data_IF_305187734290
#
_entry.id   IF_305187734290
#
_cell.length_a   1.000
_cell.length_b   1.000
_cell.length_c   1.000
_cell.angle_alpha   90.00
_cell.angle_beta   90.00
_cell.angle_gamma   90.00
#
_symmetry.space_group_name_H-M   'P 1'
#
loop_
_entity.id
_entity.type
_entity.pdbx_description
1 polymer ?
#
# COMPACT_ATOMS: atom_id res chain seq x y z
N UNK A 1 9.10 -0.35 3.39
CA UNK A 1 9.44 0.14 4.16
C UNK A 1 8.38 0.20 5.53
N UNK A 2 7.18 -0.28 4.97
CA UNK A 2 6.04 -0.61 6.01
C UNK A 2 6.44 -1.96 6.85
N UNK A 3 6.36 -3.11 6.58
CA UNK A 3 6.67 -4.09 7.29
C UNK A 3 8.16 -3.75 8.39
N UNK A 4 9.40 -3.30 7.15
CA UNK A 4 10.42 -3.24 8.13
C UNK A 4 10.13 -2.25 9.33
N UNK A 5 9.05 -1.33 9.22
CA UNK A 5 8.97 -0.07 9.97
C UNK A 5 7.81 -1.28 11.47
N UNK A 6 6.74 -2.04 11.16
CA UNK A 6 6.47 -3.03 12.23
C UNK A 6 7.74 -3.79 12.60
N UNK A 7 8.13 -4.13 12.34
CA UNK A 7 9.53 -4.68 12.70
C UNK A 7 10.18 -4.02 13.86
N UNK A 8 10.46 -2.82 13.05
CA UNK A 8 11.42 -2.13 14.22
C UNK A 8 10.86 -1.10 15.48
N UNK A 9 9.50 -0.97 15.15
CA UNK A 9 8.75 -0.10 16.54
C UNK A 9 8.23 -1.90 17.50
N UNK A 10 8.32 -2.90 16.89
CA UNK A 10 8.00 -3.91 17.72
C UNK A 10 8.88 -4.96 18.54
N UNK A 11 9.94 -4.79 18.09
CA UNK A 11 11.56 -6.13 18.12
C UNK A 11 12.37 -5.09 19.34
N UNK A 12 11.76 -4.22 19.91
CA UNK A 12 12.61 -3.39 21.08
C UNK A 12 11.24 -3.48 22.06
N UNK A 13 11.39 -4.59 23.34
CA UNK A 13 10.99 -4.47 24.20
C UNK A 13 11.89 -3.29 24.97
N UNK A 14 10.63 -1.81 25.41
CA UNK A 14 10.86 -1.12 26.65
C UNK A 14 11.73 -1.59 27.52
N UNK A 15 12.65 -1.62 28.08
CA UNK A 15 13.56 -2.41 29.16
C UNK A 15 12.49 -1.89 30.21
N UNK A 16 12.24 -3.25 31.21
CA UNK A 16 11.56 -2.91 32.65
C UNK A 16 12.24 -1.83 33.43
N UNK A 17 12.16 -0.98 33.97
CA UNK A 17 12.41 -0.48 34.92
C UNK A 17 11.39 -0.02 35.71
N UNK A 18 11.15 -0.94 36.66
CA UNK A 18 10.36 -1.16 38.01
C UNK A 18 10.92 -0.27 39.01
N UNK A 19 11.03 0.85 40.16
CA UNK A 19 11.59 1.04 40.97
C UNK A 19 11.10 0.06 42.16
N UNK A 20 11.79 0.32 43.04
CA UNK A 20 11.86 -0.99 44.19
C UNK A 20 10.59 -0.20 45.28
N UNK A 21 9.90 -0.83 45.98
CA UNK A 21 8.77 -1.00 46.42
C UNK A 21 8.75 0.00 48.18
N UNK A 22 7.78 0.50 48.27
CA UNK A 22 7.95 1.09 49.93
C UNK A 22 6.05 0.38 50.40
N UNK A 23 6.48 -0.08 51.29
CA UNK A 23 5.55 -0.86 52.34
C UNK A 23 4.64 -0.02 53.34
N UNK A 24 3.12 -0.63 52.96
CA UNK A 24 2.14 0.02 54.45
C UNK A 24 1.20 0.50 54.15
N UNK A 25 -0.29 0.58 55.20
CA UNK A 25 -1.11 -0.13 54.86
C UNK A 25 -2.31 0.37 54.36
N UNK A 26 -3.60 -0.28 54.09
CA UNK A 26 -4.60 0.01 53.61
C UNK A 26 -5.90 0.06 54.94
N UNK A 27 -6.17 1.03 55.09
CA UNK A 27 -7.12 1.20 55.50
C UNK A 27 -8.77 1.10 55.08
N UNK A 28 -9.74 0.13 55.31
CA UNK A 28 -11.01 -0.26 54.66
C UNK A 28 -12.08 0.97 55.29
N UNK A 29 -12.70 1.63 53.93
CA UNK A 29 -13.75 2.32 54.06
C UNK A 29 -15.04 2.28 52.69
N UNK A 30 -15.69 1.05 53.40
CA UNK A 30 -17.14 0.92 52.25
C UNK A 30 -18.15 2.62 52.64
N UNK A 31 -18.12 3.09 51.47
CA UNK A 31 -19.35 4.06 50.50
C UNK A 31 -19.49 3.84 48.99
N UNK A 32 -20.67 4.01 48.39
CA UNK A 32 -21.50 4.16 47.38
C UNK A 32 -20.65 5.50 47.12
N UNK A 33 -19.77 4.95 45.30
CA UNK A 33 -19.71 6.08 44.85
C UNK A 33 -20.17 6.12 43.13
N UNK A 34 -20.96 7.33 43.10
CA UNK A 34 -22.06 7.50 41.79
C UNK A 34 -20.48 7.24 40.58
N UNK A 35 -20.81 6.93 39.37
CA UNK A 35 -19.30 6.71 38.43
C UNK A 35 -20.29 8.34 37.76
N UNK A 36 -19.20 9.50 37.57
CA UNK A 36 -19.33 10.61 36.77
C UNK A 36 -18.61 10.34 35.16
N UNK A 37 -19.89 9.84 34.43
CA UNK A 37 -19.05 9.96 33.08
C UNK A 37 -18.02 10.17 32.22
N UNK A 38 -17.30 9.61 31.63
CA UNK A 38 -16.11 10.45 31.04
C UNK A 38 -16.52 11.14 30.34
N UNK A 39 -16.00 12.18 30.28
CA UNK A 39 -15.49 13.80 29.18
C UNK A 39 -15.01 13.31 27.85
N UNK A 40 -15.62 13.39 26.74
CA UNK A 40 -14.59 12.97 25.40
C UNK A 40 -13.62 13.16 25.32
N UNK A 41 -12.60 12.41 25.26
CA UNK A 41 -11.40 12.82 25.10
C UNK A 41 -11.00 13.57 23.74
N UNK A 42 -10.27 14.96 23.74
CA UNK A 42 -9.80 15.09 22.93
C UNK A 42 -9.25 14.50 22.01
N UNK A 43 -9.57 14.60 20.46
CA UNK A 43 -9.04 14.13 19.10
C UNK A 43 -7.51 14.21 18.95
N UNK A 44 -6.38 13.51 18.88
CA UNK A 44 -5.06 13.86 18.85
C UNK A 44 -5.11 14.38 17.63
N UNK A 45 -5.26 15.70 17.37
CA UNK A 45 -4.92 16.26 16.24
C UNK A 45 -3.08 15.92 15.64
N UNK A 46 -2.98 15.65 14.50
CA UNK A 46 -1.56 15.17 14.37
C UNK A 46 -0.75 16.93 13.87
N UNK A 47 0.10 17.13 15.08
CA UNK A 47 0.77 18.33 14.33
C UNK A 47 1.98 17.85 13.96
N UNK A 48 1.91 17.85 13.24
CA UNK A 48 3.68 17.25 12.31
C UNK A 48 4.38 18.61 12.08
N UNK A 49 5.04 19.23 13.16
CA UNK A 49 5.57 20.50 12.94
C UNK A 49 6.53 19.72 12.03
N UNK A 50 7.12 20.18 10.71
CA UNK A 50 8.20 19.99 9.77
C UNK A 50 9.12 21.66 10.63
N UNK A 51 10.35 20.60 11.34
CA UNK A 51 11.47 21.35 11.64
C UNK A 51 12.06 22.06 10.58
N UNK A 52 12.00 23.28 9.98
CA UNK A 52 12.46 23.58 8.48
C UNK A 52 14.23 24.11 9.10
N UNK A 53 15.27 22.86 8.68
CA UNK A 53 16.37 23.32 8.40
C UNK A 53 16.70 24.23 7.18
N UNK A 54 17.41 25.16 7.96
CA UNK A 54 18.23 26.31 6.67
C UNK A 54 19.04 26.00 5.75
N UNK A 55 18.62 26.10 4.48
CA UNK A 55 20.02 26.31 3.71
C UNK A 55 19.37 25.25 2.47
N UNK A 56 18.36 24.63 1.95
CA UNK A 56 18.22 24.57 0.47
C UNK A 56 16.72 25.51 0.21
N UNK A 57 16.99 25.67 -1.25
CA UNK A 57 16.11 26.28 -1.69
C UNK A 57 14.38 25.19 -1.57
N UNK A 58 13.78 26.36 -1.47
CA UNK A 58 12.28 25.54 -1.52
C UNK A 58 12.05 24.90 -2.63
N UNK A 59 12.01 23.89 -3.26
CA UNK A 59 11.80 23.37 -4.31
C UNK A 59 10.59 22.62 -3.62
N UNK A 60 9.49 23.57 -4.08
CA UNK A 60 7.99 23.52 -3.60
C UNK A 60 7.34 22.30 -4.56
N UNK A 61 6.76 21.13 -4.22
CA UNK A 61 5.96 20.60 -4.93
C UNK A 61 4.57 20.92 -5.49
N UNK A 62 4.48 21.22 -6.81
CA UNK A 62 3.10 21.79 -7.20
C UNK A 62 1.87 21.15 -6.44
N UNK A 63 0.58 21.67 -6.65
CA UNK A 63 -0.58 21.33 -6.19
C UNK A 63 -1.34 20.85 -7.29
N UNK A 64 -1.73 21.45 -8.35
CA UNK A 64 -1.79 21.49 -9.29
C UNK A 64 -1.83 21.24 -10.73
N UNK A 65 -2.11 20.20 -11.73
CA UNK A 65 -1.79 20.17 -13.08
C UNK A 65 -0.98 21.93 -13.30
N UNK A 66 -1.88 22.81 -13.29
CA UNK A 66 -1.79 24.13 -13.77
C UNK A 66 -0.09 24.55 -13.49
N UNK A 67 -0.20 24.23 -11.97
CA UNK A 67 1.34 24.86 -11.65
C UNK A 67 2.42 23.43 -11.78
N UNK A 68 2.23 22.38 -12.47
CA UNK A 68 3.10 21.38 -12.53
C UNK A 68 3.59 22.02 -14.49
N UNK A 69 2.33 22.00 -15.31
CA UNK A 69 2.72 22.96 -16.33
C UNK A 69 3.83 23.59 -16.84
N UNK A 70 4.24 23.65 -17.69
CA UNK A 70 5.58 24.49 -17.52
C UNK A 70 6.93 23.70 -17.59
N UNK A 71 6.74 23.50 -16.32
CA UNK A 71 8.14 22.51 -15.70
C UNK A 71 8.67 21.50 -16.61
N UNK A 72 9.52 21.35 -17.10
CA UNK A 72 9.95 20.01 -18.10
C UNK A 72 10.02 18.81 -17.05
N UNK A 73 10.85 18.69 -15.92
CA UNK A 73 10.80 17.83 -15.21
C UNK A 73 9.57 16.81 -14.36
N UNK A 74 8.29 17.84 -14.48
CA UNK A 74 6.91 17.14 -13.76
C UNK A 74 6.07 16.72 -15.36
N UNK A 75 6.16 17.29 -16.38
CA UNK A 75 6.03 16.98 -17.28
C UNK A 75 6.27 15.54 -18.06
N UNK A 76 7.72 15.59 -17.62
CA UNK A 76 8.31 14.48 -18.08
C UNK A 76 7.33 13.25 -17.07
N UNK A 77 7.47 13.18 -16.49
CA UNK A 77 7.10 12.26 -15.08
C UNK A 77 5.59 12.24 -15.27
N UNK A 78 4.63 13.22 -15.65
CA UNK A 78 3.36 12.85 -16.25
C UNK A 78 3.46 12.06 -16.99
N UNK A 79 4.29 12.72 -18.10
CA UNK A 79 3.70 11.56 -19.24
C UNK A 79 4.44 9.95 -18.88
N UNK A 80 5.80 9.89 -18.58
CA UNK A 80 5.99 8.89 -17.94
C UNK A 80 4.59 7.71 -17.28
N UNK A 81 3.81 8.24 -16.08
CA UNK A 81 2.90 7.62 -15.76
C UNK A 81 1.62 7.62 -16.78
N UNK A 82 1.11 8.33 -17.28
CA UNK A 82 0.61 8.07 -18.42
C UNK A 82 0.62 7.11 -19.33
N UNK A 83 1.97 7.00 -20.18
CA UNK A 83 2.51 6.45 -20.78
C UNK A 83 2.72 4.60 -19.93
N UNK A 84 2.89 4.81 -18.81
CA UNK A 84 2.37 3.26 -17.85
C UNK A 84 0.87 3.26 -17.86
N UNK A 85 0.07 3.86 -17.59
CA UNK A 85 -1.38 3.73 -17.52
C UNK A 85 -1.50 2.90 -19.05
N UNK A 86 -1.48 3.52 -20.15
CA UNK A 86 -2.06 2.83 -21.42
C UNK A 86 -0.98 1.85 -21.83
N UNK A 87 0.45 1.55 -21.93
CA UNK A 87 0.67 0.42 -21.89
C UNK A 87 0.04 -0.99 -21.02
N UNK A 88 -0.85 -0.65 -19.67
CA UNK A 88 -1.20 -1.41 -19.57
C UNK A 88 -3.12 -1.53 -19.73
N UNK A 89 -3.21 -0.78 -21.18
CA UNK A 89 -4.50 -0.41 -21.26
C UNK A 89 -5.60 -0.42 -19.92
N UNK A 90 -5.19 0.42 -19.21
CA UNK A 90 -5.74 1.15 -17.64
C UNK A 90 -7.26 0.98 -18.40
N UNK A 91 -7.65 1.95 -19.21
CA UNK A 91 -8.69 2.60 -19.20
C UNK A 91 -9.16 2.36 -20.68
N UNK A 92 -10.85 2.71 -21.28
CA UNK A 92 -10.66 2.67 -22.43
C UNK A 92 -11.51 3.90 -22.38
N UNK A 93 -11.62 5.20 -23.63
CA UNK A 93 -12.03 6.38 -23.84
C UNK A 93 -13.58 6.01 -24.63
N UNK A 94 -14.38 6.31 -23.97
CA UNK A 94 -15.91 5.89 -24.22
C UNK A 94 -16.85 7.26 -24.14
N UNK A 95 -18.00 7.44 -24.40
CA UNK A 95 -18.81 8.09 -24.10
C UNK A 95 -19.52 7.71 -23.09
N UNK A 96 -20.14 8.89 -22.26
CA UNK A 96 -20.57 8.15 -20.82
C UNK A 96 -21.72 8.15 -21.24
N UNK A 97 -22.27 6.63 -20.30
CA UNK A 97 -23.90 6.38 -20.45
C UNK A 97 -24.64 6.92 -20.20
N UNK A 98 -25.89 6.52 -20.55
CA UNK A 98 -27.30 7.28 -19.88
C UNK A 98 -27.49 6.82 -18.30
N UNK A 99 -27.20 8.11 -17.40
CA UNK A 99 -27.49 7.26 -15.75
C UNK A 99 -26.28 7.01 -15.16
N UNK A 100 -25.10 6.85 -15.50
CA UNK A 100 -24.24 6.63 -15.11
C UNK A 100 -23.35 8.11 -14.61
N UNK A 101 -22.40 8.12 -13.45
CA UNK A 101 -21.61 9.07 -13.82
C UNK A 101 -20.11 9.09 -13.54
N UNK A 102 -19.72 10.11 -13.52
CA UNK A 102 -18.02 9.85 -13.45
C UNK A 102 -17.17 10.25 -12.13
N UNK A 103 -16.34 9.42 -11.88
CA UNK A 103 -15.78 10.00 -10.79
C UNK A 103 -14.06 11.27 -11.48
N UNK A 104 -14.07 12.47 -10.82
CA UNK A 104 -13.14 12.73 -10.94
C UNK A 104 -11.50 12.06 -11.35
N UNK A 105 -10.97 12.74 -11.76
CA UNK A 105 -9.46 12.52 -11.03
C UNK A 105 -8.12 13.72 -11.02
N UNK A 106 -6.94 13.26 -10.56
CA UNK A 106 -6.11 14.67 -10.00
C UNK A 106 -4.57 13.89 -10.28
N UNK A 107 -3.53 14.74 -10.40
CA UNK A 107 -2.33 14.75 -9.95
C UNK A 107 -2.38 14.76 -9.07
N UNK A 108 -1.17 14.27 -8.53
CA UNK A 108 -0.21 13.98 -7.18
C UNK A 108 1.16 14.00 -7.34
N UNK A 109 2.02 15.15 -6.98
CA UNK A 109 3.18 15.34 -6.96
C UNK A 109 4.54 14.90 -5.86
N UNK A 110 5.49 14.39 -5.77
CA UNK A 110 6.30 14.54 -5.10
C UNK A 110 7.77 13.87 -5.61
N UNK A 111 8.47 15.21 -4.37
CA UNK A 111 10.12 15.27 -4.52
C UNK A 111 10.00 14.31 -4.05
N UNK A 112 11.44 12.97 -4.68
CA UNK A 112 12.39 12.33 -3.92
C UNK A 112 13.74 12.51 -3.69
N UNK A 113 14.01 12.81 -2.86
CA UNK A 113 15.24 13.17 -2.42
C UNK A 113 16.17 12.18 -2.20
N UNK A 114 17.28 12.40 -2.32
CA UNK A 114 18.46 11.80 -2.16
C UNK A 114 18.66 11.52 -0.57
N UNK A 115 19.63 11.11 0.28
CA UNK A 115 20.01 11.15 1.98
C UNK A 115 20.62 12.42 2.27
N UNK A 116 21.76 13.27 0.68
CA UNK A 116 22.09 14.22 1.08
C UNK A 116 20.88 15.26 0.97
N UNK A 117 20.09 15.13 0.43
CA UNK A 117 18.64 16.22 0.60
C UNK A 117 18.24 16.66 -0.78
N UNK A 118 19.34 16.53 -2.19
CA UNK A 118 19.40 16.46 -3.13
C UNK A 118 17.94 15.64 -3.82
N UNK A 119 17.53 16.51 -5.19
CA UNK A 119 16.80 15.89 -6.13
C UNK A 119 16.97 14.76 -6.86
N UNK A 120 16.42 13.50 -5.99
CA UNK A 120 16.82 12.25 -7.12
C UNK A 120 16.12 12.40 -7.79
N UNK A 121 14.43 12.38 -8.03
CA UNK A 121 13.31 11.86 -9.09
C UNK A 121 12.21 12.80 -8.48
N UNK A 122 12.07 13.64 -9.68
CA UNK A 122 10.17 14.13 -9.90
C UNK A 122 9.19 12.89 -10.05
N UNK A 123 8.34 12.82 -9.05
CA UNK A 123 7.26 11.54 -9.33
C UNK A 123 6.00 12.44 -8.88
N UNK A 124 5.59 11.92 -10.66
CA UNK A 124 3.65 12.15 -10.67
C UNK A 124 3.06 10.70 -10.60
N UNK A 125 1.99 11.07 -10.09
CA UNK A 125 0.78 10.19 -10.04
C UNK A 125 -0.38 10.35 -10.64
N UNK A 126 -1.30 9.29 -11.10
CA UNK A 126 -2.41 10.02 -11.32
C UNK A 126 -3.50 9.06 -10.53
N UNK A 127 -4.34 9.55 -10.06
CA UNK A 127 -5.07 9.65 -8.58
C UNK A 127 -6.40 9.44 -8.69
N UNK A 128 -7.60 8.67 -8.94
CA UNK A 128 -8.81 8.85 -9.14
C UNK A 128 -9.67 9.35 -7.57
N UNK A 129 -10.50 10.02 -7.97
CA UNK A 129 -11.33 11.07 -6.81
C UNK A 129 -12.34 9.92 -6.06
N UNK A 130 -11.42 8.38 -5.48
CA UNK A 130 -12.43 7.70 -5.25
C UNK A 130 -13.56 7.73 -3.94
N UNK A 131 -12.93 9.00 -3.18
CA UNK A 131 -14.06 9.29 -2.29
C UNK A 131 -15.21 9.79 -2.83
N UNK A 132 -15.48 9.73 -4.28
CA UNK A 132 -16.56 10.24 -4.49
C UNK A 132 -17.78 9.05 -5.18
N UNK A 133 -16.73 7.80 -4.76
CA UNK A 133 -17.61 6.53 -5.01
C UNK A 133 -18.68 5.86 -4.18
N UNK A 134 -19.72 5.98 -4.67
CA UNK A 134 -21.07 5.22 -3.96
C UNK A 134 -20.96 3.88 -3.76
N UNK A 135 -20.95 3.22 -2.66
CA UNK A 135 -21.24 1.88 -2.42
C UNK A 135 -22.20 1.43 -2.68
N UNK A 136 -21.98 -0.05 -3.19
CA UNK A 136 -23.48 -0.68 -3.80
C UNK A 136 -24.04 -0.07 -5.36
N UNK A 137 -22.98 0.58 -5.84
CA UNK A 137 -23.47 1.05 -7.43
C UNK A 137 -21.21 1.43 -7.95
N UNK A 138 -20.54 1.96 -7.14
CA UNK A 138 -19.30 1.45 -7.84
C UNK A 138 -18.05 1.05 -7.64
N UNK A 139 -18.63 0.46 -6.12
CA UNK A 139 -18.03 -0.97 -5.28
C UNK A 139 -18.60 -1.71 -4.52
N UNK A 140 -18.60 -2.62 -4.39
CA UNK A 140 -19.31 -4.00 -3.62
C UNK A 140 -19.07 -3.96 -2.42
N UNK A 141 -17.63 -4.40 -1.93
CA UNK A 141 -16.77 -4.28 -1.44
C UNK A 141 -14.88 -3.77 -1.16
N UNK A 142 -14.31 -3.58 -0.41
CA UNK A 142 -13.23 -2.94 -0.06
C UNK A 142 -11.79 -3.30 0.75
N UNK A 143 -12.74 -4.07 1.41
CA UNK A 143 -11.73 -4.48 1.88
C UNK A 143 -10.43 -5.47 1.68
N UNK A 144 -9.12 -5.17 2.06
CA UNK A 144 -8.02 -6.46 1.65
C UNK A 144 -7.23 -6.86 3.44
N UNK A 145 -6.90 -7.90 2.93
CA UNK A 145 -5.95 -8.45 4.19
C UNK A 145 -5.14 -7.59 4.93
N UNK A 146 -4.92 -8.01 5.77
CA UNK A 146 -3.77 -7.06 6.48
C UNK A 146 -3.50 -8.22 7.38
N UNK A 147 -1.89 -8.26 7.46
CA UNK A 147 -0.98 -9.35 8.22
C UNK A 147 -1.04 -9.28 9.40
N UNK A 148 -1.46 -10.38 10.31
CA UNK A 148 -0.94 -10.36 11.61
C UNK A 148 -0.13 -10.33 12.16
N UNK A 149 0.08 -9.67 13.29
CA UNK A 149 1.62 -9.56 14.16
C UNK A 149 1.93 -10.97 14.25
N UNK A 150 1.02 -11.65 14.88
CA UNK A 150 1.41 -12.82 15.56
C UNK A 150 2.01 -14.02 14.32
N UNK A 151 1.56 -13.76 12.94
CA UNK A 151 1.71 -14.40 11.78
C UNK A 151 3.36 -13.96 11.23
N UNK A 152 3.21 -12.65 11.65
CA UNK A 152 4.65 -12.17 11.29
C UNK A 152 5.58 -12.41 12.51
N UNK A 153 5.80 -12.62 13.16
CA UNK A 153 6.36 -13.32 14.66
C UNK A 153 6.64 -14.68 14.66
N UNK A 154 5.39 -15.62 13.90
CA UNK A 154 5.77 -16.74 13.54
C UNK A 154 6.41 -16.83 12.72
N UNK A 155 6.23 -16.42 11.47
CA UNK A 155 7.18 -16.16 10.34
C UNK A 155 8.64 -16.25 10.53
N UNK A 156 9.07 -15.00 11.07
CA UNK A 156 10.34 -15.28 11.63
C UNK A 156 10.94 -15.94 12.57
N UNK A 157 10.07 -16.16 13.54
CA UNK A 157 10.83 -17.24 14.25
C UNK A 157 11.18 -18.59 13.56
N UNK A 158 10.17 -19.10 12.57
CA UNK A 158 10.61 -20.50 12.17
C UNK A 158 11.68 -20.16 11.24
N UNK A 159 12.09 -19.18 10.12
CA UNK A 159 13.04 -18.57 9.49
C UNK A 159 14.08 -18.92 10.32
N UNK A 160 14.35 -17.96 11.33
CA UNK A 160 15.53 -18.13 12.41
C UNK A 160 15.88 -19.70 13.29
N UNK A 161 14.98 -20.03 13.33
CA UNK A 161 14.91 -21.63 14.52
C UNK A 161 15.56 -22.71 12.93
N UNK A 162 15.21 -22.63 12.00
CA UNK A 162 15.69 -23.64 10.60
C UNK A 162 17.19 -22.77 9.87
N UNK A 163 17.44 -21.72 10.50
CA UNK A 163 18.37 -20.84 9.93
C UNK A 163 17.57 -20.72 8.29
N UNK A 164 16.63 -20.34 8.27
CA UNK A 164 16.62 -19.99 6.64
C UNK A 164 16.66 -18.68 6.33
N UNK A 165 16.90 -18.59 4.48
CA UNK A 165 16.80 -17.46 4.19
C UNK A 165 15.46 -16.42 4.23
N UNK A 166 15.49 -15.24 4.47
CA UNK A 166 14.31 -14.87 4.46
C UNK A 166 14.62 -13.42 3.64
N UNK A 167 14.02 -13.20 2.11
CA UNK A 167 13.81 -12.24 1.16
C UNK A 167 12.70 -10.97 1.40
N UNK A 168 13.17 -9.75 1.46
CA UNK A 168 11.89 -8.44 1.02
C UNK A 168 12.01 -8.49 -0.03
N UNK A 169 10.64 -8.31 -1.11
CA UNK A 169 10.30 -8.30 -2.10
C UNK A 169 9.73 -6.64 -2.20
N UNK A 170 9.35 -5.64 -3.13
CA UNK A 170 8.88 -4.68 -2.96
C UNK A 170 8.25 -4.47 -4.23
N UNK A 171 6.78 -4.83 -4.43
CA UNK A 171 6.25 -4.32 -5.61
C UNK A 171 5.57 -3.38 -6.12
N UNK A 172 6.06 -2.88 -7.49
CA UNK A 172 5.88 -1.62 -7.93
C UNK A 172 4.75 -1.57 -8.31
N UNK A 173 3.79 -0.14 -8.39
CA UNK A 173 2.42 -0.13 -8.80
C UNK A 173 1.53 -1.04 -8.69
N UNK A 174 1.35 -1.69 -7.27
CA UNK A 174 0.62 -2.83 -7.05
C UNK A 174 -0.75 -2.62 -6.98
N UNK A 175 -1.43 -1.57 -6.89
CA UNK A 175 -2.59 -0.80 -6.78
C UNK A 175 -2.93 -0.68 -8.81
N UNK A 176 -2.63 -0.98 -9.13
CA UNK A 176 -2.38 -0.70 -10.84
C UNK A 176 -3.02 -2.17 -11.25
N UNK A 177 -2.60 -3.07 -10.54
CA UNK A 177 -2.53 -4.43 -10.96
C UNK A 177 -4.02 -4.99 -11.33
N UNK A 178 -5.05 -4.71 -10.26
CA UNK A 178 -6.08 -5.33 -9.96
C UNK A 178 -6.99 -5.01 -11.13
N UNK A 179 -7.64 -6.19 -11.56
CA UNK A 179 -8.93 -6.19 -12.54
C UNK A 179 -9.89 -5.78 -11.92
N UNK A 180 -10.72 -4.53 -12.27
CA UNK A 180 -11.97 -3.70 -12.12
C UNK A 180 -13.23 -4.71 -12.47
N UNK A 181 -13.89 -5.23 -11.86
CA UNK A 181 -15.15 -5.72 -12.49
C UNK A 181 -16.18 -5.06 -12.57
N UNK A 182 -16.62 -3.77 -11.65
CA UNK A 182 -17.02 -3.12 -11.71
C UNK A 182 -16.96 -1.46 -12.97
N UNK A 183 -18.15 -1.19 -13.07
CA UNK A 183 -18.44 -0.19 -14.47
C UNK A 183 -17.62 1.10 -13.31
N UNK A 184 -16.75 1.40 -13.57
CA UNK A 184 -16.05 2.96 -13.37
C UNK A 184 -15.66 3.77 -14.36
N UNK A 185 -16.33 4.94 -14.08
CA UNK A 185 -15.83 5.85 -15.48
C UNK A 185 -15.63 7.09 -14.39
N UNK A 186 -14.51 7.28 -15.44
CA UNK A 186 -13.59 8.45 -14.59
C UNK A 186 -13.43 9.93 -15.51
N UNK A 187 -13.70 11.19 -14.99
CA UNK A 187 -12.82 12.39 -15.93
C UNK A 187 -11.69 12.01 -16.64
N UNK A 188 -11.43 12.32 -17.58
CA UNK A 188 -10.17 12.26 -18.19
C UNK A 188 -9.14 13.54 -17.72
N UNK A 189 -7.48 12.83 -17.23
CA UNK A 189 -7.04 13.50 -16.66
C UNK A 189 -6.74 14.82 -17.48
N UNK A 190 -6.23 15.92 -16.60
CA UNK A 190 -5.77 17.05 -17.04
C UNK A 190 -4.56 17.15 -17.77
N UNK A 191 -5.05 17.35 -18.89
CA UNK A 191 -3.29 17.47 -20.34
C UNK A 191 -3.84 16.09 -20.94
N UNK A 192 -4.41 15.27 -20.42
CA UNK A 192 -5.10 14.03 -21.37
C UNK A 192 -5.89 13.94 -22.77
N UNK A 193 -5.05 13.77 -24.55
CA UNK A 193 -5.55 14.37 -25.33
C UNK A 193 -7.51 13.08 -25.30
N UNK A 194 -8.32 13.99 -25.28
CA UNK A 194 -9.63 13.56 -25.26
C UNK A 194 -10.77 14.38 -26.20
N UNK A 195 -11.53 13.75 -26.73
CA UNK A 195 -12.85 14.58 -27.75
C UNK A 195 -13.72 15.01 -26.47
N UNK A 196 -14.43 16.30 -26.49
CA UNK A 196 -15.18 16.85 -25.57
C UNK A 196 -16.43 16.06 -25.11
N UNK A 197 -16.73 15.33 -24.39
CA UNK A 197 -18.04 14.50 -23.85
C UNK A 197 -17.31 13.04 -23.97
N UNK A 198 -16.28 12.78 -23.89
CA UNK A 198 -15.85 11.37 -23.62
C UNK A 198 -15.21 11.38 -22.76
N UNK A 199 -15.13 9.79 -21.81
CA UNK A 199 -14.86 9.54 -20.38
C UNK A 199 -13.92 8.40 -20.39
N UNK A 200 -13.40 8.47 -19.28
CA UNK A 200 -12.14 7.11 -18.97
C UNK A 200 -12.91 6.20 -18.22
N UNK A 201 -13.46 5.18 -18.97
CA UNK A 201 -13.61 3.69 -18.33
C UNK A 201 -12.85 3.10 -17.89
N UNK A 202 -12.51 2.84 -16.75
CA UNK A 202 -11.13 2.02 -15.71
C UNK A 202 -11.51 0.71 -16.38
N UNK A 203 -11.00 -0.28 -16.96
CA UNK A 203 -10.43 -1.79 -16.97
C UNK A 203 -9.68 -1.96 -15.68
N UNK A 204 -8.66 -1.37 -15.20
CA UNK A 204 -7.86 -1.82 -14.42
C UNK A 204 -8.03 -0.94 -12.93
N UNK A 205 -7.65 -1.65 -11.37
CA UNK A 205 -7.68 -0.35 -10.53
C UNK A 205 -6.41 0.50 -11.01
N UNK A 206 -7.04 1.90 -10.63
CA UNK A 206 -6.16 2.89 -10.42
C UNK A 206 -6.10 3.92 -8.45
N UNK A 207 -4.86 4.29 -8.75
CA UNK A 207 -4.62 4.97 -6.79
C UNK A 207 -6.27 5.62 -6.38
N UNK A 208 -6.21 5.88 -5.53
CA UNK A 208 -7.39 6.80 -4.61
C UNK A 208 -8.92 6.10 -5.09
N UNK A 209 -9.00 4.59 -6.34
CA UNK A 209 -9.80 4.22 -5.86
C UNK A 209 -10.16 3.26 -4.46
N UNK A 210 -11.70 3.06 -3.76
CA UNK A 210 -11.89 2.45 -2.81
C UNK A 210 -11.34 0.88 -2.77
N UNK A 211 -11.97 0.13 -3.69
CA UNK A 211 -11.67 -1.27 -4.15
C UNK A 211 -9.98 -1.55 -4.47
N UNK A 212 -9.03 -0.46 -5.05
CA UNK A 212 -8.15 -1.44 -5.02
C UNK A 212 -7.05 -1.85 -4.82
N UNK A 213 -6.98 -1.68 -3.43
CA UNK A 213 -6.30 -2.71 -2.30
C UNK A 213 -6.88 -3.93 -2.64
N UNK A 214 -8.15 -4.13 -2.61
CA UNK A 214 -8.97 -5.51 -2.71
C UNK A 214 -8.76 -6.34 -3.90
N UNK A 215 -8.67 -5.71 -4.93
CA UNK A 215 -8.35 -6.02 -6.69
C UNK A 215 -7.18 -6.76 -6.68
N UNK A 216 -6.20 -5.80 -6.32
CA UNK A 216 -4.60 -6.50 -5.79
C UNK A 216 -4.54 -7.27 -5.43
N UNK A 217 -4.99 -7.20 -4.43
CA UNK A 217 -4.77 -8.80 -3.52
C UNK A 217 -5.40 -9.90 -4.23
N UNK A 218 -6.75 -9.82 -4.73
CA UNK A 218 -7.46 -10.94 -4.99
C UNK A 218 -6.42 -11.47 -6.86
N UNK A 219 -6.20 -10.48 -7.62
CA UNK A 219 -5.37 -10.92 -8.44
C UNK A 219 -4.06 -11.66 -8.11
N UNK A 220 -3.33 -10.92 -7.11
CA UNK A 220 -2.10 -11.59 -6.74
C UNK A 220 -2.35 -12.84 -6.13
N UNK A 221 -3.47 -12.84 -5.09
CA UNK A 221 -3.51 -14.50 -4.50
C UNK A 221 -4.14 -15.78 -5.19
N UNK A 222 -4.53 -15.21 -6.90
CA UNK A 222 -5.03 -16.26 -7.96
C UNK A 222 -4.05 -16.51 -8.85
N UNK A 223 -2.85 -15.33 -8.96
CA UNK A 223 -1.38 -15.73 -9.02
C UNK A 223 0.07 -16.49 -8.60
N UNK A 224 -0.52 -16.67 -6.96
CA UNK A 224 0.34 -16.92 -6.35
C UNK A 224 -0.14 -18.74 -6.43
N UNK A 225 -2.12 -18.33 -5.99
CA UNK A 225 -2.59 -20.20 -6.39
C UNK A 225 -2.21 -21.06 -7.93
N UNK A 226 -2.18 -20.43 -9.10
CA UNK A 226 -1.25 -21.08 -10.06
C UNK A 226 0.04 -21.07 -9.73
N UNK A 227 0.45 -21.07 -9.13
CA UNK A 227 2.16 -20.84 -9.01
C UNK A 227 2.39 -22.08 -7.57
N UNK A 228 1.25 -22.14 -7.23
CA UNK A 228 1.47 -23.95 -6.34
C UNK A 228 1.22 -23.23 -4.94
N UNK A 229 1.57 -21.91 -4.44
CA UNK A 229 0.94 -22.00 -3.21
C UNK A 229 -0.74 -21.38 -2.83
N UNK A 230 -0.82 -21.88 -1.59
CA UNK A 230 -1.97 -22.12 -0.64
C UNK A 230 -2.43 -21.35 0.19
N UNK A 231 -3.32 -20.17 0.15
CA UNK A 231 -3.59 -19.04 1.24
C UNK A 231 -4.37 -19.61 2.43
N UNK A 232 -3.93 -19.11 3.44
CA UNK A 232 -3.98 -19.55 5.07
C UNK A 232 -5.26 -18.84 5.40
N UNK A 233 -6.24 -20.08 5.49
CA UNK A 233 -7.44 -19.30 6.58
C UNK A 233 -7.19 -18.90 7.60
N UNK A 234 -5.64 -18.81 8.30
CA UNK A 234 -6.01 -18.15 9.81
C UNK A 234 -5.60 -16.99 9.55
N UNK A 235 -4.82 -16.45 8.23
CA UNK A 235 -4.28 -15.58 8.02
C UNK A 235 -4.23 -15.02 6.55
N UNK A 236 -4.89 -14.49 5.82
CA UNK A 236 -5.25 -14.47 4.24
C UNK A 236 -3.88 -13.24 3.34
N UNK A 237 -2.57 -13.17 4.61
CA UNK A 237 -1.92 -12.61 4.11
C UNK A 237 -0.49 -13.59 3.80
N UNK A 238 -0.58 -14.59 4.47
CA UNK A 238 0.06 -15.96 4.41
C UNK A 238 -0.02 -16.88 3.35
N UNK A 239 0.67 -17.35 2.52
CA UNK A 239 0.96 -18.25 1.58
C UNK A 239 1.68 -19.58 1.88
N UNK A 240 1.50 -20.82 1.53
CA UNK A 240 2.47 -21.48 2.11
C UNK A 240 2.10 -22.94 0.55
N UNK A 241 3.62 -22.69 0.24
CA UNK A 241 4.02 -23.94 -0.89
C UNK A 241 4.28 -24.81 -0.35
N UNK A 242 4.18 -26.06 -0.02
CA UNK A 242 4.93 -27.31 0.06
C UNK A 242 5.99 -28.03 -1.00
N UNK A 243 7.44 -28.31 -0.27
CA UNK A 243 8.29 -28.94 -1.34
C UNK A 243 8.91 -30.19 -0.55
N UNK A 244 9.90 -30.97 -1.03
CA UNK A 244 10.10 -32.53 -1.16
C UNK A 244 11.39 -31.68 0.26
N UNK A 245 11.43 -30.84 0.53
CA UNK A 245 12.49 -30.42 1.34
C UNK A 245 11.65 -29.61 3.08
N UNK A 246 10.58 -29.34 2.51
CA UNK A 246 10.11 -28.77 3.84
C UNK A 246 8.77 -27.24 3.12
N UNK A 247 9.20 -26.48 3.20
CA UNK A 247 7.81 -25.56 2.76
C UNK A 247 8.42 -23.85 2.22
N UNK A 248 7.99 -23.29 1.06
CA UNK A 248 8.19 -21.95 1.05
C UNK A 248 6.54 -21.25 1.88
N UNK A 249 7.06 -20.39 2.48
CA UNK A 249 6.21 -19.20 3.06
C UNK A 249 6.26 -17.65 2.05
N UNK A 250 5.37 -17.32 1.87
CA UNK A 250 5.11 -15.63 1.80
C UNK A 250 4.37 -15.44 2.90
N UNK A 251 4.38 -13.88 3.23
CA UNK A 251 3.74 -13.08 3.80
C UNK A 251 3.50 -11.98 2.74
N UNK A 252 2.17 -11.43 2.54
CA UNK A 252 1.73 -10.51 1.48
C UNK A 252 1.35 -9.34 2.53
N UNK A 253 1.89 -8.40 2.13
CA UNK A 253 1.14 -7.12 3.39
C UNK A 253 1.48 -5.70 1.90
N UNK A 254 0.12 -5.89 1.36
CA UNK A 254 0.04 -4.40 0.32
C UNK A 254 0.80 -4.83 -0.88
N UNK A 255 2.17 -4.27 -0.76
CA UNK A 255 3.19 -3.72 -1.85
C UNK A 255 4.46 -4.41 -1.17
N UNK A 256 4.77 -4.40 0.44
CA UNK A 256 5.63 -5.50 0.93
C UNK A 256 5.07 -6.86 0.66
N UNK A 257 6.69 -7.71 0.56
CA UNK A 257 6.23 -9.08 0.60
C UNK A 257 7.52 -9.64 1.14
N UNK A 258 7.65 -10.32 2.29
CA UNK A 258 8.24 -11.52 2.63
C UNK A 258 8.11 -13.03 2.03
N UNK A 259 9.75 -13.83 1.51
CA UNK A 259 9.70 -14.99 0.80
C UNK A 259 10.51 -15.95 2.23
N UNK A 260 10.13 -16.51 2.60
CA UNK A 260 11.25 -17.50 3.52
C UNK A 260 11.24 -19.20 2.75
N UNK A 261 12.20 -19.82 3.22
CA UNK A 261 11.96 -21.18 2.84
C UNK A 261 13.56 -21.91 3.04
N UNK A 262 13.57 -23.58 2.80
CA UNK A 262 14.77 -24.36 3.14
C UNK A 262 15.84 -24.11 2.19
N UNK A 263 16.02 -23.15 1.22
CA UNK A 263 16.64 -23.12 -0.15
C UNK A 263 16.52 -21.88 -0.66
N UNK A 264 18.06 -21.20 -0.76
CA UNK A 264 18.06 -19.95 -1.64
C UNK A 264 17.44 -20.35 -3.64
N UNK A 265 17.43 -21.33 -3.83
CA UNK A 265 17.21 -21.45 -5.33
C UNK A 265 15.70 -21.77 -5.40
N UNK A 266 15.10 -22.12 -4.00
CA UNK A 266 13.65 -22.04 -4.52
C UNK A 266 12.91 -20.57 -4.07
N UNK A 267 14.05 -19.66 -3.21
CA UNK A 267 13.42 -18.68 -2.96
C UNK A 267 13.82 -17.55 -4.51
N UNK A 268 14.61 -17.69 -4.83
CA UNK A 268 14.91 -17.08 -6.50
C UNK A 268 14.30 -17.87 -7.52
N UNK A 269 13.51 -18.90 -7.52
CA UNK A 269 12.02 -19.08 -8.35
C UNK A 269 11.13 -18.57 -8.06
N UNK A 270 11.02 -18.67 -7.28
CA UNK A 270 9.25 -17.87 -6.71
C UNK A 270 10.06 -15.74 -7.25
N UNK A 271 11.16 -15.48 -7.18
CA UNK A 271 11.59 -14.28 -7.42
C UNK A 271 11.39 -14.08 -9.12
N UNK A 272 12.18 -14.95 -9.95
CA UNK A 272 11.47 -15.31 -11.40
C UNK A 272 10.20 -15.42 -12.15
N UNK A 273 9.51 -16.11 -11.07
CA UNK A 273 8.33 -15.99 -11.74
C UNK A 273 7.47 -15.13 -10.81
N UNK A 274 7.69 -14.53 -10.11
CA UNK A 274 7.19 -12.85 -9.74
C UNK A 274 7.58 -11.76 -10.84
N UNK A 275 8.29 -11.79 -11.18
CA UNK A 275 9.12 -10.64 -11.66
C UNK A 275 8.60 -11.65 -13.27
N UNK A 276 8.12 -12.21 -13.94
CA UNK A 276 7.75 -12.72 -15.72
C UNK A 276 6.18 -12.04 -15.22
N UNK A 277 5.68 -12.24 -14.41
CA UNK A 277 4.17 -11.36 -13.99
C UNK A 277 4.40 -9.92 -14.41
N UNK A 278 4.39 -9.82 -15.65
CA UNK A 278 4.31 -8.19 -16.44
C UNK A 278 2.74 -7.90 -15.84
N UNK A 279 2.98 -6.81 -15.18
CA UNK A 279 3.80 -5.89 -15.52
C UNK A 279 4.25 -5.45 -13.49
N UNK A 280 4.45 -6.42 -12.73
CA UNK A 280 5.04 -6.57 -11.62
C UNK A 280 6.53 -6.61 -11.79
N UNK A 281 7.09 -5.35 -11.47
CA UNK A 281 8.55 -4.75 -11.27
C UNK A 281 8.97 -5.37 -9.61
N UNK A 282 9.70 -6.30 -9.34
CA UNK A 282 9.68 -6.59 -8.32
C UNK A 282 11.16 -5.83 -8.15
N UNK A 283 11.02 -4.98 -7.18
CA UNK A 283 12.47 -4.69 -6.65
C UNK A 283 12.92 -5.49 -5.61
N UNK A 284 14.43 -5.91 -5.47
CA UNK A 284 14.68 -6.74 -4.35
C UNK A 284 15.30 -5.31 -3.20
N UNK A 285 14.76 -5.57 -2.06
CA UNK A 285 15.50 -5.15 -1.30
C UNK A 285 16.51 -5.01 -0.25
#
# INVERSE_FOLDING_TARGET
MKICQLLFHQLIPHHYLLPPGSSSPVPNTSSPISDPTPAPLPLRQSTRTTKNQPGFPILSEPKSYTQAQGHLEWEKAMAEELKALEINNTWEVTSLPAGKKTIGSRWVYKLKLNPDGSVNRHKARLVAKGYNQIEGVDYMESFSPVAKTVTVRIFLGIALAYSWPVHQLDINNAFLHGFLDEQVYMSPPDGYPVQPGQVCKLKWSLYGLKQASRQWNQEFTSKLAEFGFTQSVHDHCLFIKTTTDGFLALLVYVDDILVMGPSESLIMEVKSYLDALSPLKILVM
#
